data_IF_697797785734
#
_entry.id   IF_697797785734
#
_cell.length_a   1.000
_cell.length_b   1.000
_cell.length_c   1.000
_cell.angle_alpha   90.00
_cell.angle_beta   90.00
_cell.angle_gamma   90.00
#
_symmetry.space_group_name_H-M   'P 1'
#
loop_
_entity.id
_entity.type
_entity.pdbx_description
1 polymer ?
#
# COMPACT_ATOMS: atom_id res chain seq x y z
N UNK A 1 50.65 57.27 41.18
CA UNK A 1 50.89 56.18 41.88
C UNK A 1 50.18 55.69 43.02
N UNK A 2 50.61 56.24 43.96
CA UNK A 2 50.18 55.71 45.42
C UNK A 2 48.35 55.77 46.08
N UNK A 3 47.56 56.36 44.95
CA UNK A 3 46.51 56.69 45.36
C UNK A 3 45.25 55.88 44.89
N UNK A 4 45.94 54.97 44.21
CA UNK A 4 45.19 53.77 43.47
C UNK A 4 44.72 52.28 44.83
N UNK A 5 46.02 52.07 45.18
CA UNK A 5 45.75 50.82 46.32
C UNK A 5 44.79 51.43 47.71
N UNK A 6 45.10 52.92 47.42
CA UNK A 6 43.92 52.92 49.03
C UNK A 6 42.22 52.41 48.71
N UNK A 7 42.44 53.47 47.15
CA UNK A 7 40.53 53.18 46.68
C UNK A 7 40.48 51.39 46.82
N UNK A 8 41.47 50.54 46.07
CA UNK A 8 41.07 49.29 46.23
C UNK A 8 41.30 48.68 47.20
N UNK A 9 41.34 49.02 47.89
CA UNK A 9 41.45 48.40 49.85
C UNK A 9 40.45 48.99 50.62
N UNK A 10 39.64 49.92 50.16
CA UNK A 10 38.43 50.83 50.81
C UNK A 10 37.28 49.97 50.83
N UNK A 11 37.26 49.55 49.05
CA UNK A 11 35.59 49.03 48.52
C UNK A 11 36.44 47.64 49.30
N UNK A 12 37.73 46.55 49.04
CA UNK A 12 37.28 45.16 49.81
C UNK A 12 37.18 45.52 51.37
N UNK A 13 37.41 46.30 52.17
CA UNK A 13 37.26 46.33 53.56
C UNK A 13 35.33 46.47 53.74
N UNK A 14 34.55 47.04 52.91
CA UNK A 14 33.70 47.60 52.94
C UNK A 14 32.81 46.43 52.21
N UNK A 15 33.25 45.15 51.27
CA UNK A 15 32.13 44.96 51.08
C UNK A 15 32.67 43.63 51.79
N UNK A 16 33.50 43.57 52.73
CA UNK A 16 33.72 42.47 53.57
C UNK A 16 32.85 42.93 55.34
N UNK A 17 32.99 43.85 55.48
CA UNK A 17 31.83 44.54 56.46
C UNK A 17 30.48 43.75 56.03
N UNK A 18 29.59 44.28 54.65
CA UNK A 18 28.66 43.77 54.23
C UNK A 18 28.33 42.92 54.23
N UNK A 19 29.11 41.86 54.09
CA UNK A 19 29.45 39.96 54.04
C UNK A 19 28.96 39.68 55.45
N UNK A 20 29.98 40.69 56.80
CA UNK A 20 29.48 40.13 57.79
C UNK A 20 28.41 40.82 58.78
N UNK A 21 28.26 41.58 57.87
CA UNK A 21 26.55 42.40 58.28
C UNK A 21 25.59 41.42 58.02
N UNK A 22 25.91 40.80 57.05
CA UNK A 22 24.52 40.31 56.73
C UNK A 22 24.47 38.70 57.11
N UNK A 23 25.43 38.13 57.37
CA UNK A 23 25.72 36.99 58.40
C UNK A 23 25.77 36.88 59.57
N UNK A 24 25.82 38.40 60.51
CA UNK A 24 24.96 38.48 61.47
C UNK A 24 23.64 39.05 62.01
N UNK A 25 23.24 39.43 60.46
CA UNK A 25 21.49 39.22 60.13
C UNK A 25 20.92 38.24 60.37
N UNK A 26 21.89 37.25 59.48
CA UNK A 26 21.13 35.89 59.55
C UNK A 26 20.72 35.12 61.00
N UNK A 27 22.18 34.64 61.04
CA UNK A 27 22.26 34.37 62.83
C UNK A 27 21.11 34.92 63.33
N UNK A 28 21.19 36.41 63.54
CA UNK A 28 20.14 36.69 64.81
C UNK A 28 18.48 36.32 64.42
N UNK A 29 18.36 36.09 63.26
CA UNK A 29 16.84 35.69 62.90
C UNK A 29 16.75 33.96 63.29
N UNK A 30 17.91 33.54 62.92
CA UNK A 30 17.93 31.89 63.37
C UNK A 30 17.61 31.77 64.75
N UNK A 31 17.67 32.99 66.06
CA UNK A 31 17.80 32.51 67.09
C UNK A 31 16.33 32.96 67.82
N UNK A 32 15.85 33.44 66.97
CA UNK A 32 14.32 34.02 66.70
C UNK A 32 13.56 32.78 66.58
N UNK A 33 13.56 32.09 65.74
CA UNK A 33 13.14 30.34 65.01
C UNK A 33 13.49 29.25 66.86
N UNK A 34 12.00 28.78 67.07
CA UNK A 34 11.76 27.60 67.74
C UNK A 34 12.69 26.71 67.21
N UNK A 35 13.42 25.69 66.99
CA UNK A 35 14.11 24.59 66.37
C UNK A 35 13.24 23.46 66.05
N UNK A 36 13.05 23.23 64.90
CA UNK A 36 12.64 22.12 64.75
C UNK A 36 13.43 21.24 63.86
N UNK A 37 14.00 19.76 64.12
CA UNK A 37 14.74 19.25 63.36
C UNK A 37 14.16 18.61 62.22
N UNK A 38 15.62 18.05 61.46
CA UNK A 38 16.08 17.24 60.92
C UNK A 38 16.69 16.62 59.61
N UNK A 39 18.00 16.04 60.28
CA UNK A 39 18.63 14.88 59.19
C UNK A 39 20.04 15.57 58.75
N UNK A 40 21.14 15.41 59.54
CA UNK A 40 21.81 13.37 59.48
C UNK A 40 22.14 13.69 58.09
N UNK A 41 23.71 13.45 57.97
CA UNK A 41 24.62 12.79 57.34
C UNK A 41 25.81 13.09 58.00
N UNK A 42 26.63 12.30 58.77
CA UNK A 42 27.86 12.41 58.57
C UNK A 42 28.03 10.91 59.93
N UNK A 43 27.99 9.76 59.43
CA UNK A 43 28.11 8.71 60.80
C UNK A 43 29.73 8.31 59.75
N UNK A 44 31.00 7.43 60.40
CA UNK A 44 31.56 6.82 60.34
C UNK A 44 33.56 8.05 60.79
N UNK A 45 33.98 7.83 61.77
CA UNK A 45 35.41 7.57 61.31
C UNK A 45 35.29 6.64 62.96
N UNK A 46 35.89 5.30 63.49
CA UNK A 46 35.56 4.82 64.73
C UNK A 46 37.63 4.98 65.67
N UNK A 47 37.32 5.33 66.39
CA UNK A 47 38.35 4.80 67.58
C UNK A 47 40.24 5.16 66.87
N UNK A 48 40.69 6.20 68.11
CA UNK A 48 41.99 5.58 68.52
C UNK A 48 42.08 6.64 69.86
N UNK A 49 42.31 6.06 70.85
CA UNK A 49 42.97 6.71 72.45
C UNK A 49 44.19 7.78 72.04
N UNK A 50 44.10 8.37 72.84
CA UNK A 50 44.90 9.28 73.78
C UNK A 50 44.74 10.15 74.17
N UNK A 51 45.00 11.51 75.74
CA UNK A 51 44.07 12.24 76.18
C UNK A 51 45.66 13.58 76.06
N UNK A 52 44.90 14.98 75.68
CA UNK A 52 45.78 15.95 75.64
C UNK A 52 46.09 16.83 74.27
N UNK A 53 45.26 17.75 74.00
CA UNK A 53 45.44 18.64 73.28
C UNK A 53 44.69 19.60 73.14
N UNK A 54 44.44 21.25 73.50
CA UNK A 54 43.75 21.79 73.79
C UNK A 54 42.91 21.66 72.19
N UNK A 55 42.15 21.39 72.01
CA UNK A 55 40.98 21.41 70.84
C UNK A 55 40.60 23.04 70.63
N UNK A 56 41.11 24.10 69.71
CA UNK A 56 40.84 25.06 69.02
C UNK A 56 39.57 24.48 67.97
N UNK A 57 38.53 25.44 68.54
CA UNK A 57 37.34 24.80 68.16
C UNK A 57 37.62 25.20 66.43
N UNK A 58 37.52 24.40 65.73
CA UNK A 58 37.65 24.25 64.08
C UNK A 58 36.24 24.96 63.63
N UNK A 59 36.87 25.98 63.71
CA UNK A 59 36.10 26.70 62.64
C UNK A 59 35.77 25.84 61.31
N UNK A 60 33.91 25.18 61.76
CA UNK A 60 33.45 24.98 60.65
C UNK A 60 33.28 26.11 59.07
N UNK A 61 34.44 26.55 58.32
CA UNK A 61 33.93 27.01 57.31
C UNK A 61 32.81 26.11 56.66
N UNK A 62 31.97 27.52 56.67
CA UNK A 62 30.83 27.11 55.35
C UNK A 62 31.05 27.01 53.87
N UNK A 63 30.51 26.27 53.55
CA UNK A 63 30.82 26.17 52.03
C UNK A 63 30.20 27.22 51.39
N UNK A 64 31.23 27.65 50.38
CA UNK A 64 30.35 28.73 48.97
C UNK A 64 29.25 28.46 48.53
N UNK A 65 28.52 27.79 48.42
CA UNK A 65 26.95 27.06 47.84
C UNK A 65 26.32 27.72 49.34
N UNK A 66 26.74 27.03 50.69
CA UNK A 66 25.85 27.29 52.10
C UNK A 66 25.71 29.14 52.23
N UNK A 67 27.15 29.30 51.90
CA UNK A 67 27.27 31.20 52.16
C UNK A 67 26.55 31.62 50.75
N UNK A 68 26.33 31.01 49.68
CA UNK A 68 25.37 31.76 48.55
C UNK A 68 23.74 31.91 48.93
N UNK A 69 23.93 30.38 49.17
CA UNK A 69 21.96 30.27 49.74
C UNK A 69 21.68 31.37 51.36
N UNK A 70 22.65 31.43 52.15
CA UNK A 70 22.47 32.60 53.18
C UNK A 70 22.31 33.34 53.00
N UNK A 71 23.03 34.23 52.11
CA UNK A 71 23.32 35.61 50.84
C UNK A 71 21.41 35.79 49.94
N UNK A 72 21.32 34.29 49.03
CA UNK A 72 19.88 34.78 48.41
C UNK A 72 18.65 34.88 49.57
N UNK A 73 19.19 33.63 50.61
CA UNK A 73 17.72 34.12 51.90
C UNK A 73 17.69 35.33 52.06
N UNK A 74 18.64 35.83 52.80
CA UNK A 74 18.70 37.49 53.58
C UNK A 74 18.42 38.25 52.09
N UNK A 75 19.11 38.61 51.39
CA UNK A 75 18.55 38.81 49.65
C UNK A 75 16.93 38.80 49.62
N UNK A 76 16.40 37.82 49.81
CA UNK A 76 14.92 37.73 49.62
C UNK A 76 14.07 38.26 50.69
N UNK A 77 14.52 37.87 52.30
CA UNK A 77 14.44 38.75 53.38
C UNK A 77 14.00 40.31 53.47
N UNK A 78 15.69 41.14 52.61
CA UNK A 78 15.73 42.03 52.93
C UNK A 78 14.79 42.63 51.35
N UNK A 79 14.61 42.21 50.82
CA UNK A 79 13.58 42.43 49.65
C UNK A 79 12.15 42.83 50.40
N UNK A 80 11.73 41.43 50.60
CA UNK A 80 10.04 42.07 51.76
C UNK A 80 10.14 42.99 52.89
N UNK A 81 11.46 43.07 53.21
CA UNK A 81 11.04 44.43 54.40
C UNK A 81 10.92 45.45 53.92
N UNK A 82 11.93 45.86 52.81
CA UNK A 82 11.87 47.24 51.77
C UNK A 82 10.65 47.22 51.23
N UNK A 83 10.14 46.11 50.85
CA UNK A 83 8.74 46.42 50.72
C UNK A 83 8.03 46.91 51.30
N UNK A 84 7.79 45.76 52.46
CA UNK A 84 6.75 46.49 53.89
C UNK A 84 7.04 47.34 54.34
N UNK A 85 8.48 47.87 54.21
CA UNK A 85 8.84 49.56 54.76
C UNK A 85 7.86 50.74 53.88
N UNK A 86 8.40 50.52 52.40
CA UNK A 86 7.40 50.94 51.06
C UNK A 86 6.31 51.00 51.34
N UNK A 87 5.54 50.40 51.69
CA UNK A 87 4.02 50.18 51.48
C UNK A 87 3.43 50.95 52.78
N UNK A 88 4.02 50.80 53.71
CA UNK A 88 3.70 51.29 55.17
C UNK A 88 3.92 52.71 54.99
N UNK A 89 5.22 53.46 54.45
CA UNK A 89 5.39 54.93 54.04
C UNK A 89 4.51 55.64 53.33
N UNK A 90 3.77 54.73 52.17
CA UNK A 90 3.02 55.30 51.07
C UNK A 90 1.32 55.27 51.77
N UNK A 91 1.04 54.24 52.59
CA UNK A 91 -0.35 54.65 53.23
C UNK A 91 0.29 55.16 54.61
N UNK A 92 1.36 55.69 55.19
CA UNK A 92 1.16 57.22 56.17
C UNK A 92 1.45 58.47 55.47
N UNK A 93 1.83 58.60 54.09
CA UNK A 93 2.06 59.50 53.17
C UNK A 93 0.02 60.19 52.79
N UNK A 94 -0.47 58.65 52.58
CA UNK A 94 -1.63 59.12 51.86
C UNK A 94 -2.69 59.79 52.65
N UNK A 95 -2.38 59.05 54.45
CA UNK A 95 -3.10 59.59 55.46
C UNK A 95 -2.32 61.25 56.17
N UNK A 96 -1.55 61.62 55.71
CA UNK A 96 -0.82 62.51 56.25
C UNK A 96 -1.79 63.50 54.74
N UNK A 97 -1.87 63.49 53.37
CA UNK A 97 -2.36 64.04 52.50
C UNK A 97 -4.38 63.96 52.39
N UNK A 98 -4.58 63.01 52.98
CA UNK A 98 -5.78 63.06 53.58
C UNK A 98 -6.35 64.36 54.78
N UNK A 99 -5.39 64.03 55.51
CA UNK A 99 -5.38 65.27 56.78
C UNK A 99 -5.41 66.19 56.94
N UNK A 100 -4.28 66.82 55.67
CA UNK A 100 -4.18 67.83 55.29
C UNK A 100 -5.29 68.47 54.49
N UNK A 101 -6.03 67.91 53.33
CA UNK A 101 -6.78 68.13 52.36
C UNK A 101 -8.30 68.27 53.31
N UNK A 102 -8.68 67.63 54.69
CA UNK A 102 -9.67 67.84 55.37
C UNK A 102 -9.18 69.31 56.11
N UNK A 103 -8.50 69.60 56.94
CA UNK A 103 -7.63 70.76 57.37
C UNK A 103 -7.80 71.93 56.81
N UNK A 104 -7.79 71.63 55.53
CA UNK A 104 -7.73 72.62 54.24
C UNK A 104 -9.30 73.40 53.68
N UNK A 105 -10.33 71.96 53.89
CA UNK A 105 -11.53 72.09 53.57
C UNK A 105 -12.07 73.02 55.26
N UNK A 106 -11.85 72.12 56.12
CA UNK A 106 -12.42 73.01 57.52
C UNK A 106 -11.99 74.66 57.36
N UNK A 107 -10.97 74.71 57.34
CA UNK A 107 -9.82 76.16 57.27
C UNK A 107 -10.66 77.15 56.14
N UNK A 108 -11.11 76.03 55.08
CA UNK A 108 -12.16 76.79 54.41
C UNK A 108 -14.03 77.28 54.37
N UNK A 109 -14.38 76.36 55.41
CA UNK A 109 -15.50 76.28 55.75
C UNK A 109 -15.48 77.46 56.74
N UNK A 110 -14.50 77.57 57.88
CA UNK A 110 -14.74 78.54 58.77
C UNK A 110 -14.57 79.76 58.38
N UNK A 111 -13.85 80.06 57.95
CA UNK A 111 -13.72 81.64 56.92
C UNK A 111 -14.98 81.55 56.21
N UNK A 112 -15.61 80.79 55.32
CA UNK A 112 -16.78 81.61 55.10
C UNK A 112 -17.82 81.72 56.09
N UNK A 113 -18.10 80.68 57.19
CA UNK A 113 -18.92 80.82 58.26
C UNK A 113 -18.57 82.05 59.18
N UNK A 114 -17.30 82.57 59.28
CA UNK A 114 -16.98 83.61 60.26
C UNK A 114 -17.49 85.13 59.26
N UNK A 115 -17.09 85.15 58.00
CA UNK A 115 -17.37 85.96 57.43
C UNK A 115 -19.16 86.22 56.85
N UNK A 116 -19.98 84.99 56.96
CA UNK A 116 -21.32 84.89 56.92
C UNK A 116 -21.69 85.57 58.00
N UNK A 117 -21.52 85.11 59.12
CA UNK A 117 -21.88 85.35 60.41
C UNK A 117 -21.63 86.86 60.77
N UNK A 118 -20.55 87.52 59.90
CA UNK A 118 -20.41 89.28 60.61
C UNK A 118 -21.37 90.04 59.50
N UNK A 119 -21.36 89.18 58.30
CA UNK A 119 -22.58 90.06 57.39
C UNK A 119 -23.98 89.33 58.01
N UNK A 120 -24.54 88.69 58.70
CA UNK A 120 -25.85 88.72 58.72
C UNK A 120 -26.31 89.07 60.44
N UNK A 121 -25.58 88.81 61.06
CA UNK A 121 -25.41 89.56 62.49
C UNK A 121 -24.65 90.32 62.80
N UNK A 122 -23.06 90.51 62.67
CA UNK A 122 -22.33 91.58 62.61
C UNK A 122 -22.75 92.74 62.14
N UNK A 123 -23.26 93.03 61.05
CA UNK A 123 -24.05 94.58 60.96
C UNK A 123 -25.31 94.87 62.16
N UNK A 124 -25.95 93.91 62.11
CA UNK A 124 -27.25 93.91 63.54
C UNK A 124 -26.85 94.15 64.73
N UNK A 125 -25.63 93.89 65.17
CA UNK A 125 -24.97 93.90 66.86
C UNK A 125 -24.71 95.45 66.44
N UNK A 126 -23.74 96.32 65.94
CA UNK A 126 -23.34 97.97 65.76
C UNK A 126 -24.28 98.55 65.95
N UNK A 127 -25.59 98.52 65.51
CA UNK A 127 -26.49 99.40 65.55
C UNK A 127 -27.21 99.12 67.14
N UNK A 128 -26.99 100.47 68.00
CA UNK A 128 -27.21 99.74 69.44
C UNK A 128 -28.64 100.55 69.94
N UNK A 129 -29.48 101.12 69.11
CA UNK A 129 -30.99 101.25 68.97
C UNK A 129 -31.89 100.02 69.56
N UNK A 130 -31.43 98.64 69.17
CA UNK A 130 -32.45 97.15 69.59
C UNK A 130 -31.70 96.23 70.28
N UNK A 131 -31.22 96.06 71.34
CA UNK A 131 -30.42 95.46 72.48
C UNK A 131 -31.27 93.57 71.98
N UNK A 132 -32.70 94.21 72.03
CA UNK A 132 -33.11 93.22 72.26
C UNK A 132 -33.52 92.18 70.87
N UNK A 133 -34.20 92.83 69.94
CA UNK A 133 -33.98 92.90 68.55
C UNK A 133 -32.70 91.72 67.72
N UNK A 134 -31.78 92.04 68.25
CA UNK A 134 -30.55 91.79 67.70
C UNK A 134 -29.99 90.34 68.61
N UNK A 135 -30.21 89.96 69.69
CA UNK A 135 -30.64 88.90 70.36
C UNK A 135 -31.84 87.70 70.28
N UNK A 136 -32.39 88.30 69.35
CA UNK A 136 -33.77 87.21 68.35
C UNK A 136 -33.20 86.81 67.52
N UNK A 137 -32.39 87.73 66.47
CA UNK A 137 -31.97 87.63 65.13
C UNK A 137 -30.72 85.96 65.38
N UNK A 138 -30.36 86.52 66.63
CA UNK A 138 -28.33 85.45 66.99
C UNK A 138 -29.52 84.37 67.20
N UNK A 139 -30.81 84.27 67.81
CA UNK A 139 -31.18 82.69 68.08
C UNK A 139 -31.79 82.36 66.84
N UNK A 140 -32.38 82.92 65.73
CA UNK A 140 -33.06 82.60 64.57
C UNK A 140 -31.52 81.98 63.79
N UNK A 141 -30.55 82.93 63.82
CA UNK A 141 -29.40 82.28 63.44
C UNK A 141 -28.94 81.07 63.30
N UNK A 142 -29.03 80.89 64.99
CA UNK A 142 -28.50 79.65 65.35
C UNK A 142 -29.63 78.06 65.07
N UNK A 143 -30.64 78.69 65.08
CA UNK A 143 -31.73 77.56 64.81
C UNK A 143 -31.98 77.15 63.15
N UNK A 144 -31.54 78.38 62.29
CA UNK A 144 -31.53 78.35 60.91
C UNK A 144 -29.86 77.53 60.68
N UNK A 145 -28.96 77.41 61.59
CA UNK A 145 -27.53 76.54 61.27
C UNK A 145 -27.67 75.35 61.49
N UNK A 146 -28.38 75.46 62.61
CA UNK A 146 -28.51 73.98 63.03
C UNK A 146 -29.43 73.47 62.23
N UNK A 147 -30.86 73.57 61.46
CA UNK A 147 -31.70 73.14 60.56
C UNK A 147 -31.01 72.40 59.75
N UNK A 148 -29.71 73.69 59.29
CA UNK A 148 -28.50 73.60 57.91
C UNK A 148 -27.73 72.26 58.10
N UNK A 149 -27.40 72.29 59.02
CA UNK A 149 -26.20 71.23 59.64
C UNK A 149 -27.13 69.69 60.11
N UNK A 150 -28.28 69.60 60.22
CA UNK A 150 -28.74 68.98 60.64
C UNK A 150 -29.62 68.06 58.90
N UNK A 151 -30.26 69.03 57.90
CA UNK A 151 -29.79 67.99 56.66
C UNK A 151 -28.52 67.65 55.95
N UNK A 152 -27.56 68.42 56.19
CA UNK A 152 -26.16 67.77 56.27
C UNK A 152 -25.90 66.38 56.68
N UNK A 153 -26.30 66.26 58.14
CA UNK A 153 -26.13 65.48 58.59
C UNK A 153 -26.71 63.95 57.87
N UNK A 154 -28.00 64.18 57.44
CA UNK A 154 -28.87 63.27 56.81
C UNK A 154 -27.87 62.72 55.09
N UNK A 155 -27.63 64.08 54.33
CA UNK A 155 -27.12 63.69 53.27
C UNK A 155 -25.92 63.02 53.59
N UNK A 156 -24.87 63.25 54.09
CA UNK A 156 -24.17 61.67 54.83
C UNK A 156 -24.47 60.88 54.92
N UNK A 157 -25.48 61.13 56.20
CA UNK A 157 -25.65 59.21 55.91
C UNK A 157 -26.58 58.42 55.02
N UNK A 158 -27.26 59.12 54.12
CA UNK A 158 -27.68 58.30 52.67
C UNK A 158 -26.20 58.18 51.69
N UNK A 159 -25.31 58.96 51.85
CA UNK A 159 -24.24 58.99 50.60
C UNK A 159 -23.49 57.74 51.27
N UNK A 160 -23.34 57.42 53.34
CA UNK A 160 -22.67 56.62 53.72
C UNK A 160 -23.36 55.33 52.96
N UNK A 161 -24.76 55.40 53.50
CA UNK A 161 -25.41 54.02 53.40
C UNK A 161 -25.16 53.32 51.44
N UNK A 162 -24.81 54.72 50.59
CA UNK A 162 -24.90 53.82 49.81
C UNK A 162 -23.74 53.57 49.33
N UNK A 163 -22.39 53.86 49.78
CA UNK A 163 -21.09 53.97 49.60
C UNK A 163 -20.84 51.91 50.12
N UNK A 164 -21.48 52.32 51.43
CA UNK A 164 -20.95 50.93 51.93
C UNK A 164 -22.04 49.77 51.31
N UNK A 165 -22.95 49.69 51.00
CA UNK A 165 -24.00 49.23 49.61
C UNK A 165 -23.06 48.92 48.10
N UNK A 166 -22.22 49.81 48.01
CA UNK A 166 -21.47 49.49 46.81
C UNK A 166 -20.43 48.89 46.88
N UNK A 167 -19.58 49.37 48.50
CA UNK A 167 -18.72 47.92 48.83
C UNK A 167 -19.09 47.31 49.09
N UNK A 168 -20.08 46.56 49.43
CA UNK A 168 -20.49 45.56 49.39
C UNK A 168 -20.79 44.57 48.36
N UNK A 169 -21.11 45.42 47.46
CA UNK A 169 -21.30 44.36 45.55
C UNK A 169 -20.04 44.64 45.47
N UNK A 170 -19.27 44.92 45.18
CA UNK A 170 -17.47 45.13 45.13
C UNK A 170 -16.68 43.74 45.57
N UNK A 171 -17.48 43.80 46.99
CA UNK A 171 -17.14 42.55 47.55
C UNK A 171 -17.37 41.55 47.12
N UNK A 172 -18.74 41.34 46.71
CA UNK A 172 -19.01 40.59 46.12
C UNK A 172 -19.02 40.09 45.02
N UNK A 173 -18.56 40.84 44.02
CA UNK A 173 -18.04 40.93 42.44
C UNK A 173 -16.76 39.91 42.67
N UNK A 174 -16.01 40.47 43.46
CA UNK A 174 -14.44 39.60 44.13
C UNK A 174 -14.47 38.52 44.36
N UNK A 175 -15.57 38.12 45.66
CA UNK A 175 -15.78 36.38 45.88
C UNK A 175 -16.10 35.83 44.52
N UNK A 176 -16.83 36.00 43.87
CA UNK A 176 -17.19 35.32 42.64
C UNK A 176 -16.58 35.22 41.65
N UNK A 177 -15.79 36.38 41.67
CA UNK A 177 -14.77 36.44 40.94
C UNK A 177 -13.55 35.21 41.25
N UNK A 178 -13.33 35.42 42.40
CA UNK A 178 -12.18 34.24 43.08
C UNK A 178 -12.56 32.91 43.53
N UNK A 179 -14.09 32.25 43.61
CA UNK A 179 -14.94 31.42 43.27
C UNK A 179 -14.85 30.85 41.34
N UNK A 180 -14.78 32.01 40.48
CA UNK A 180 -15.06 31.75 39.50
C UNK A 180 -13.45 31.41 39.07
N UNK A 181 -12.42 32.01 39.64
CA UNK A 181 -10.73 31.55 39.23
C UNK A 181 -10.73 30.07 40.09
N UNK A 182 -11.28 29.73 41.28
CA UNK A 182 -11.51 28.51 41.67
C UNK A 182 -12.14 27.12 40.85
N UNK A 183 -13.11 27.55 39.84
CA UNK A 183 -13.09 27.07 38.62
C UNK A 183 -12.34 26.11 37.95
N UNK A 184 -11.03 26.33 37.61
CA UNK A 184 -9.76 25.98 37.32
C UNK A 184 -8.84 25.54 38.20
N UNK A 185 -8.76 24.48 38.87
CA UNK A 185 -7.49 24.65 40.16
C UNK A 185 -6.33 24.05 39.10
N UNK A 186 -5.15 24.40 39.64
CA UNK A 186 -3.93 23.84 39.39
C UNK A 186 -4.04 22.35 39.21
N UNK A 187 -4.34 21.44 39.58
CA UNK A 187 -4.91 20.37 39.87
C UNK A 187 -5.96 20.09 38.24
N UNK A 188 -6.44 20.21 37.57
CA UNK A 188 -7.17 20.29 36.51
C UNK A 188 -6.31 20.77 35.70
N UNK A 189 -5.60 21.87 35.30
CA UNK A 189 -4.55 21.76 34.51
C UNK A 189 -3.48 20.53 34.16
N UNK A 190 -3.23 20.04 35.38
CA UNK A 190 -2.24 19.05 35.58
C UNK A 190 -3.28 18.16 35.10
N UNK A 191 -4.07 17.57 35.51
CA UNK A 191 -5.12 16.39 35.04
C UNK A 191 -5.31 16.98 33.19
N UNK A 192 -5.65 17.71 32.68
CA UNK A 192 -5.61 18.19 31.50
C UNK A 192 -3.91 17.58 30.38
N UNK A 193 -3.17 18.13 31.30
CA UNK A 193 -1.33 17.88 30.82
C UNK A 193 -1.80 16.53 30.81
N UNK A 194 -1.82 15.60 32.00
CA UNK A 194 -1.88 14.15 32.08
C UNK A 194 -2.24 13.71 30.78
N UNK A 195 -4.20 13.88 30.12
CA UNK A 195 -4.63 13.16 29.74
C UNK A 195 -4.27 13.76 28.22
N UNK A 196 -3.57 14.81 28.13
CA UNK A 196 -2.81 15.25 26.55
C UNK A 196 -2.02 14.31 26.12
N UNK A 197 -0.78 14.14 27.45
CA UNK A 197 0.34 13.02 27.42
C UNK A 197 -0.24 11.78 26.72
N UNK A 198 -0.95 11.41 27.52
CA UNK A 198 -1.57 10.01 27.37
C UNK A 198 -2.31 9.74 26.36
N UNK A 199 -3.14 10.77 25.39
CA UNK A 199 -3.45 10.91 24.92
C UNK A 199 -2.53 11.11 23.24
N UNK A 200 -1.48 11.28 23.51
CA UNK A 200 -0.11 11.89 22.50
C UNK A 200 0.53 10.74 22.54
N UNK A 201 0.98 9.95 23.41
CA UNK A 201 1.76 8.55 23.13
C UNK A 201 0.55 7.47 22.71
N UNK A 202 -0.19 7.11 23.08
CA UNK A 202 -1.38 6.60 22.03
C UNK A 202 -1.30 6.78 20.72
N UNK A 203 -1.37 8.02 20.36
CA UNK A 203 -0.99 8.35 19.16
C UNK A 203 0.21 7.95 18.09
N UNK A 204 1.28 8.45 18.62
CA UNK A 204 2.99 7.90 18.62
C UNK A 204 2.75 6.60 18.60
N UNK A 205 2.30 5.88 19.51
CA UNK A 205 2.52 4.17 19.25
C UNK A 205 1.69 3.73 18.05
N UNK A 206 0.55 4.31 17.95
CA UNK A 206 -0.57 4.05 16.89
C UNK A 206 0.14 4.32 15.36
N UNK A 207 0.43 5.88 15.09
CA UNK A 207 1.81 5.95 14.30
C UNK A 207 2.86 5.08 14.02
N UNK A 208 3.51 4.68 15.27
CA UNK A 208 4.40 3.30 14.80
C UNK A 208 4.14 2.25 13.89
N UNK A 209 2.72 1.91 14.78
CA UNK A 209 2.41 0.83 14.45
C UNK A 209 2.07 0.72 12.94
N UNK A 210 1.27 1.68 12.61
CA UNK A 210 0.83 2.08 11.07
C UNK A 210 2.42 2.30 9.78
N UNK A 211 3.50 2.18 10.66
CA UNK A 211 5.15 2.80 9.90
C UNK A 211 5.21 1.13 9.71
N UNK A 212 5.62 0.30 10.62
CA UNK A 212 5.79 -1.15 10.57
C UNK A 212 5.04 -1.98 9.76
N UNK A 213 3.54 -1.76 9.80
CA UNK A 213 2.77 -2.19 8.95
C UNK A 213 2.92 -2.12 7.38
N UNK A 214 2.86 -0.81 7.04
CA UNK A 214 3.32 -0.04 6.00
C UNK A 214 4.83 -0.53 5.06
N UNK A 215 5.57 -0.72 5.80
CA UNK A 215 6.81 -1.33 5.91
C UNK A 215 6.78 -3.19 5.55
N UNK A 216 5.84 -3.45 6.76
CA UNK A 216 5.85 -5.15 5.81
C UNK A 216 4.67 -5.30 4.56
N UNK A 217 3.81 -4.74 4.70
CA UNK A 217 2.75 -4.90 3.17
C UNK A 217 3.91 -4.43 2.41
N UNK A 218 4.85 -3.55 2.14
CA UNK A 218 5.81 -3.05 1.01
C UNK A 218 6.75 -4.63 0.93
N UNK A 219 7.45 -5.31 1.91
CA UNK A 219 8.21 -6.02 1.47
C UNK A 219 7.23 -7.36 1.43
N UNK A 220 6.35 -7.54 1.71
CA UNK A 220 5.46 -8.91 1.20
C UNK A 220 4.47 -8.57 -0.24
N UNK A 221 4.82 -7.07 -0.82
CA UNK A 221 4.16 -6.86 -2.08
C UNK A 221 5.51 -7.15 -2.92
N UNK A 222 6.83 -7.00 -2.25
CA UNK A 222 7.92 -7.27 -2.70
C UNK A 222 8.03 -9.01 -3.43
N UNK A 223 8.16 -9.69 -2.19
CA UNK A 223 8.42 -10.89 -2.59
C UNK A 223 6.88 -11.40 -3.50
N UNK A 224 5.78 -11.24 -3.78
CA UNK A 224 4.57 -11.29 -4.13
C UNK A 224 4.74 -10.74 -5.67
N UNK A 225 5.13 -9.66 -6.23
CA UNK A 225 5.62 -9.17 -7.32
C UNK A 225 6.79 -10.20 -8.13
N UNK A 226 7.93 -10.83 -7.38
CA UNK A 226 9.12 -11.73 -7.32
C UNK A 226 8.51 -12.81 -7.92
N UNK A 227 7.65 -13.39 -6.91
CA UNK A 227 6.96 -14.71 -6.81
C UNK A 227 6.20 -14.66 -8.53
N UNK A 228 5.14 -13.33 -8.38
CA UNK A 228 4.53 -13.73 -9.74
C UNK A 228 5.65 -13.45 -11.13
N UNK A 229 6.15 -12.90 -11.26
CA UNK A 229 7.21 -12.77 -12.19
C UNK A 229 7.81 -13.88 -12.25
N UNK A 230 8.40 -14.99 -11.54
CA UNK A 230 9.01 -16.63 -11.29
C UNK A 230 7.87 -17.25 -12.47
N UNK A 231 6.64 -17.41 -11.64
CA UNK A 231 5.32 -18.26 -12.31
C UNK A 231 4.81 -17.78 -13.52
N UNK A 232 4.95 -16.27 -14.21
CA UNK A 232 5.16 -16.13 -15.13
C UNK A 232 5.96 -16.49 -16.45
N UNK A 233 7.50 -16.51 -15.79
CA UNK A 233 8.62 -17.27 -16.65
C UNK A 233 7.70 -18.65 -16.46
N UNK A 234 8.20 -19.49 -15.63
CA UNK A 234 7.52 -21.01 -15.63
C UNK A 234 6.45 -20.90 -16.60
N UNK A 235 5.24 -20.49 -16.48
CA UNK A 235 4.08 -20.90 -17.55
C UNK A 235 4.42 -20.51 -18.75
N UNK A 236 5.35 -19.71 -19.04
CA UNK A 236 5.88 -19.22 -20.56
C UNK A 236 7.08 -20.14 -20.86
N UNK A 237 7.66 -21.09 -20.60
CA UNK A 237 8.33 -22.15 -20.19
C UNK A 237 7.46 -23.32 -20.68
N UNK A 238 6.60 -23.52 -19.83
CA UNK A 238 5.54 -24.81 -19.73
C UNK A 238 5.16 -24.89 -20.69
N UNK A 239 4.40 -23.35 -21.50
CA UNK A 239 3.72 -23.43 -22.73
C UNK A 239 4.55 -23.50 -24.48
N UNK A 240 5.58 -23.50 -23.95
CA UNK A 240 6.77 -23.93 -25.17
C UNK A 240 7.16 -25.24 -24.67
N UNK A 241 7.36 -26.12 -24.16
CA UNK A 241 7.46 -27.19 -23.44
C UNK A 241 6.31 -28.04 -24.09
N UNK A 242 5.38 -27.57 -23.71
CA UNK A 242 4.30 -28.22 -24.24
C UNK A 242 3.65 -28.39 -25.64
N UNK A 243 3.87 -27.07 -26.64
CA UNK A 243 3.87 -26.83 -27.68
C UNK A 243 5.19 -27.60 -28.76
N UNK A 244 6.33 -27.90 -27.76
CA UNK A 244 7.53 -28.96 -28.04
C UNK A 244 7.58 -30.15 -28.18
N UNK A 245 6.70 -30.89 -27.06
CA UNK A 245 5.82 -31.88 -26.71
C UNK A 245 5.08 -32.01 -27.36
N UNK A 246 4.17 -31.59 -27.94
CA UNK A 246 2.94 -31.73 -29.09
C UNK A 246 3.59 -31.60 -30.54
N UNK A 247 4.43 -30.73 -31.24
CA UNK A 247 5.54 -31.24 -32.14
C UNK A 247 6.19 -32.77 -32.20
N UNK A 248 7.13 -33.07 -31.22
CA UNK A 248 7.49 -33.84 -31.32
C UNK A 248 6.56 -35.23 -31.52
N UNK A 249 5.43 -35.18 -30.57
CA UNK A 249 4.47 -36.45 -30.68
C UNK A 249 3.94 -36.62 -32.67
N UNK A 250 3.74 -35.05 -32.57
CA UNK A 250 2.90 -35.53 -34.50
C UNK A 250 4.37 -36.04 -35.01
N UNK A 251 5.59 -36.04 -35.23
CA UNK A 251 6.83 -36.46 -35.44
C UNK A 251 6.92 -37.77 -35.91
N UNK A 252 6.50 -38.13 -34.58
CA UNK A 252 6.94 -39.78 -33.55
C UNK A 252 5.47 -40.51 -34.31
N UNK A 253 4.55 -40.02 -34.44
CA UNK A 253 3.30 -40.69 -35.00
C UNK A 253 3.71 -40.86 -36.74
N UNK A 254 4.49 -39.84 -37.65
CA UNK A 254 4.66 -39.63 -38.52
C UNK A 254 5.89 -40.97 -38.62
N UNK A 255 6.75 -40.75 -38.40
CA UNK A 255 8.01 -41.42 -37.90
C UNK A 255 6.97 -43.43 -37.87
N UNK A 256 6.41 -43.37 -37.00
CA UNK A 256 5.66 -44.72 -36.76
C UNK A 256 5.10 -44.89 -38.57
N UNK A 257 4.46 -44.28 -38.95
CA UNK A 257 3.79 -44.62 -40.18
C UNK A 257 5.05 -44.55 -40.82
N UNK A 258 6.04 -44.27 -41.56
CA UNK A 258 7.19 -44.45 -42.26
C UNK A 258 8.20 -45.76 -42.14
N UNK A 259 8.21 -45.96 -40.88
CA UNK A 259 8.31 -47.03 -40.21
C UNK A 259 7.50 -48.56 -40.41
N UNK A 260 6.30 -48.55 -40.17
CA UNK A 260 5.39 -49.32 -40.54
C UNK A 260 5.17 -49.65 -42.46
N UNK A 261 5.23 -48.71 -42.62
CA UNK A 261 5.41 -48.49 -44.78
C UNK A 261 6.85 -49.34 -44.90
N UNK A 262 7.77 -48.71 -43.85
CA UNK A 262 9.45 -49.39 -44.96
C UNK A 262 9.34 -51.08 -44.19
N UNK A 263 8.64 -51.18 -43.18
CA UNK A 263 8.71 -52.73 -42.61
C UNK A 263 7.68 -53.67 -44.09
N UNK A 264 6.82 -53.13 -44.18
CA UNK A 264 5.84 -53.76 -45.42
C UNK A 264 6.67 -53.86 -46.71
N UNK A 265 6.89 -52.76 -46.81
CA UNK A 265 7.98 -52.68 -48.32
C UNK A 265 9.22 -54.04 -48.45
N UNK A 266 10.11 -53.84 -47.10
CA UNK A 266 10.81 -54.78 -46.84
C UNK A 266 10.69 -56.33 -46.75
N UNK A 267 9.08 -56.39 -46.16
CA UNK A 267 8.66 -57.78 -45.93
C UNK A 267 7.98 -58.46 -47.34
N UNK A 268 7.53 -57.57 -48.06
CA UNK A 268 7.48 -57.70 -49.75
C UNK A 268 8.46 -57.96 -50.84
N UNK A 269 9.85 -57.13 -50.47
CA UNK A 269 11.21 -57.50 -50.68
C UNK A 269 11.93 -58.70 -50.64
N UNK A 270 11.55 -59.45 -49.29
CA UNK A 270 12.04 -60.36 -48.52
C UNK A 270 11.18 -61.79 -49.68
N UNK A 271 10.03 -61.22 -49.33
CA UNK A 271 9.23 -62.37 -50.49
C UNK A 271 9.69 -62.76 -51.65
N UNK A 272 9.59 -61.93 -52.54
CA UNK A 272 10.08 -61.70 -53.88
C UNK A 272 11.05 -62.16 -53.68
N UNK A 273 12.36 -61.87 -52.72
CA UNK A 273 13.60 -62.20 -52.89
C UNK A 273 14.02 -63.65 -52.43
N UNK A 274 12.92 -64.45 -50.90
CA UNK A 274 12.87 -65.81 -51.20
C UNK A 274 12.37 -66.73 -52.73
N UNK A 275 11.37 -65.80 -53.18
CA UNK A 275 10.69 -66.24 -54.23
C UNK A 275 11.81 -66.71 -55.27
N UNK A 276 12.50 -65.70 -55.78
CA UNK A 276 14.02 -65.93 -56.57
C UNK A 276 14.83 -66.51 -56.40
N UNK A 277 15.59 -66.79 -55.00
CA UNK A 277 15.89 -67.77 -54.59
C UNK A 277 15.66 -69.34 -54.76
N UNK A 278 14.87 -69.47 -54.69
CA UNK A 278 14.03 -70.55 -54.56
C UNK A 278 13.81 -71.03 -55.99
N UNK A 279 13.58 -70.17 -56.85
CA UNK A 279 13.93 -70.62 -58.69
C UNK A 279 15.01 -70.40 -59.07
N UNK A 280 15.95 -69.74 -58.33
CA UNK A 280 17.31 -70.33 -58.73
C UNK A 280 18.18 -71.63 -58.35
N UNK A 281 17.60 -72.33 -57.07
CA UNK A 281 18.13 -73.40 -56.52
C UNK A 281 17.35 -74.64 -57.14
N UNK A 282 15.79 -74.59 -57.70
CA UNK A 282 15.08 -75.40 -58.66
C UNK A 282 15.99 -74.58 -59.94
N UNK A 283 16.63 -73.84 -60.45
CA UNK A 283 16.90 -73.44 -61.75
C UNK A 283 17.91 -74.56 -61.97
N UNK A 284 17.98 -75.88 -62.63
CA UNK A 284 19.14 -76.47 -63.34
C UNK A 284 19.05 -76.50 -64.78
N UNK A 285 20.33 -76.17 -65.10
CA UNK A 285 20.98 -75.98 -66.75
C UNK A 285 21.00 -77.31 -67.07
N UNK A 286 20.01 -77.05 -68.20
CA UNK A 286 19.77 -78.63 -68.77
C UNK A 286 21.32 -79.07 -69.31
N UNK A 287 21.40 -80.47 -69.55
CA UNK A 287 22.78 -80.82 -70.05
C UNK A 287 22.86 -80.34 -71.87
N UNK A 288 23.94 -80.22 -72.06
CA UNK A 288 24.16 -79.63 -73.93
C UNK A 288 23.23 -80.79 -74.73
N UNK A 289 23.37 -81.61 -74.43
CA UNK A 289 22.74 -82.51 -75.69
C UNK A 289 21.08 -83.00 -75.15
N UNK A 290 20.71 -82.56 -74.23
CA UNK A 290 18.94 -82.64 -73.67
C UNK A 290 18.78 -81.43 -74.81
N UNK A 291 19.10 -80.34 -74.30
CA UNK A 291 18.94 -78.80 -74.96
C UNK A 291 19.06 -79.17 -76.60
N UNK A 292 20.08 -79.59 -77.17
CA UNK A 292 19.68 -79.63 -78.52
C UNK A 292 18.90 -80.48 -78.90
N UNK A 293 18.58 -81.73 -78.11
CA UNK A 293 17.50 -82.87 -78.23
C UNK A 293 16.19 -81.78 -78.93
N UNK A 294 15.58 -81.46 -77.47
CA UNK A 294 14.62 -80.57 -77.33
C UNK A 294 14.57 -79.60 -78.44
N UNK A 295 15.85 -79.20 -78.86
CA UNK A 295 15.62 -78.20 -79.46
C UNK A 295 15.03 -78.47 -81.15
N UNK A 296 16.29 -79.54 -81.27
CA UNK A 296 15.66 -80.65 -82.73
C UNK A 296 14.36 -81.02 -82.47
N UNK A 297 13.53 -81.25 -82.10
CA UNK A 297 12.26 -81.78 -81.74
C UNK A 297 11.47 -80.92 -81.88
N UNK A 298 11.81 -79.61 -81.14
CA UNK A 298 10.96 -78.37 -81.47
C UNK A 298 11.08 -77.64 -82.98
N UNK A 299 12.52 -77.94 -84.11
CA UNK A 299 12.56 -77.60 -85.19
C UNK A 299 11.80 -78.70 -85.77
N UNK A 300 11.50 -79.67 -85.55
CA UNK A 300 10.82 -80.88 -86.43
C UNK A 300 9.37 -80.11 -86.31
N UNK A 301 8.96 -80.36 -85.08
CA UNK A 301 7.28 -80.09 -85.14
C UNK A 301 6.78 -78.60 -85.42
N UNK A 302 7.81 -77.46 -85.38
CA UNK A 302 7.85 -76.42 -86.40
C UNK A 302 7.89 -76.42 -87.94
N UNK A 303 8.69 -77.81 -88.19
CA UNK A 303 8.36 -77.58 -89.82
C UNK A 303 7.42 -78.47 -90.01
N UNK A 304 6.50 -79.75 -89.25
CA UNK A 304 5.23 -80.02 -89.57
C UNK A 304 3.88 -79.79 -89.19
N UNK A 305 4.54 -78.75 -88.14
CA UNK A 305 2.94 -77.16 -88.25
C UNK A 305 3.15 -76.33 -89.55
N UNK A 306 4.08 -76.06 -89.99
CA UNK A 306 4.15 -75.44 -91.33
C UNK A 306 3.74 -76.22 -92.52
N UNK A 307 4.28 -77.33 -92.20
CA UNK A 307 3.91 -78.68 -93.10
C UNK A 307 2.38 -79.04 -93.46
N UNK A 308 1.84 -78.66 -92.11
CA UNK A 308 0.55 -78.47 -91.97
C UNK A 308 -0.50 -77.34 -92.19
N UNK A 309 0.45 -76.35 -91.74
CA UNK A 309 -0.27 -75.01 -92.53
C UNK A 309 -0.40 -74.69 -94.01
N UNK A 310 0.66 -75.42 -94.86
CA UNK A 310 0.82 -75.80 -96.15
C UNK A 310 -0.48 -76.61 -96.99
N UNK A 311 -0.43 -77.49 -96.14
CA UNK A 311 -1.27 -78.85 -96.88
C UNK A 311 -3.03 -78.36 -96.54
N UNK A 312 -2.93 -77.34 -95.22
CA UNK A 312 -4.30 -76.68 -95.18
C UNK A 312 -4.67 -75.51 -96.50
N UNK A 313 -3.89 -74.68 -96.91
CA UNK A 313 -3.63 -73.37 -97.62
C UNK A 313 -4.65 -74.51 -98.87
N UNK A 314 -3.19 -75.36 -99.48
CA UNK A 314 -3.50 -76.43 -101.06
C UNK A 314 -5.04 -76.97 -100.69
N UNK A 315 -5.40 -77.52 -99.62
CA UNK A 315 -6.72 -77.97 -99.67
C UNK A 315 -7.70 -76.38 -99.64
N UNK A 316 -7.53 -75.38 -99.01
CA UNK A 316 -7.83 -74.11 -99.35
C UNK A 316 -8.25 -73.70 -100.67
N UNK A 317 -7.21 -73.79 -101.41
CA UNK A 317 -6.96 -73.60 -103.06
C UNK A 317 -8.18 -74.20 -103.66
N UNK A 318 -7.75 -75.19 -103.28
CA UNK A 318 -8.50 -76.55 -104.32
C UNK A 318 -9.87 -76.14 -104.37
N UNK A 319 -10.49 -76.21 -102.60
CA UNK A 319 -11.90 -75.72 -102.83
C UNK A 319 -12.46 -74.60 -103.53
N UNK A 320 -11.47 -73.40 -103.12
CA UNK A 320 -11.93 -72.26 -103.56
C UNK A 320 -11.59 -72.48 -105.58
N UNK A 321 -10.91 -73.23 -105.86
CA UNK A 321 -11.17 -73.30 -107.55
C UNK A 321 -11.98 -73.91 -107.88
N UNK A 322 -12.54 -75.10 -107.50
CA UNK A 322 -13.55 -75.79 -108.01
C UNK A 322 -14.96 -75.22 -107.44
N UNK A 323 -15.06 -74.32 -106.41
CA UNK A 323 -16.01 -73.12 -106.27
C UNK A 323 -16.29 -72.56 -107.34
N UNK A 324 -15.26 -72.01 -108.52
CA UNK A 324 -15.45 -71.06 -109.90
C UNK A 324 -15.63 -71.72 -110.66
N UNK A 325 -15.52 -72.69 -110.93
CA UNK A 325 -15.66 -73.65 -112.23
C UNK A 325 -17.44 -74.02 -112.14
N UNK A 326 -18.41 -73.88 -110.77
CA UNK A 326 -19.94 -74.24 -110.82
C UNK A 326 -20.46 -72.49 -111.37
N UNK A 327 -19.86 -71.40 -111.98
CA UNK A 327 -20.56 -70.45 -112.22
C UNK A 327 -20.73 -69.94 -113.38
N UNK A 328 -19.99 -70.94 -114.29
CA UNK A 328 -19.99 -70.22 -115.71
C UNK A 328 -20.00 -71.33 -117.06
N UNK A 329 -21.57 -71.80 -117.19
CA UNK A 329 -21.83 -72.64 -118.92
C UNK A 329 -23.20 -73.16 -118.46
N UNK A 330 -24.45 -72.67 -118.93
CA UNK A 330 -25.86 -72.65 -119.33
C UNK A 330 -26.21 -74.15 -120.11
N UNK A 331 -27.36 -74.67 -119.54
CA UNK A 331 -28.46 -75.49 -119.79
C UNK A 331 -27.73 -76.92 -120.44
N UNK A 332 -27.87 -77.93 -119.72
CA UNK A 332 -28.55 -79.17 -119.91
C UNK A 332 -28.72 -80.01 -118.90
N UNK A 333 -30.11 -80.66 -118.35
CA UNK A 333 -30.30 -81.90 -117.93
C UNK A 333 -30.64 -81.69 -116.22
N UNK A 334 -31.64 -81.36 -115.41
CA UNK A 334 -32.61 -82.25 -115.33
C UNK A 334 -31.56 -83.57 -113.84
N UNK A 335 -32.32 -83.27 -112.45
CA UNK A 335 -32.82 -84.55 -111.70
C UNK A 335 -31.46 -85.48 -111.54
N UNK A 336 -30.61 -85.29 -110.37
CA UNK A 336 -30.85 -86.38 -108.85
C UNK A 336 -30.61 -85.85 -107.99
N UNK A 337 -31.25 -86.09 -107.22
CA UNK A 337 -31.14 -85.98 -105.38
C UNK A 337 -29.80 -87.17 -105.07
N UNK A 338 -28.54 -87.76 -104.61
CA UNK A 338 -28.27 -88.63 -103.82
C UNK A 338 -26.87 -87.91 -103.08
N UNK A 339 -27.50 -88.28 -102.18
CA UNK A 339 -26.46 -88.24 -100.49
C UNK A 339 -25.84 -89.81 -100.62
N UNK A 340 -24.81 -89.50 -100.08
CA UNK A 340 -23.68 -90.13 -99.81
C UNK A 340 -22.50 -89.71 -98.99
N UNK A 341 -23.15 -89.80 -97.57
CA UNK A 341 -22.90 -90.97 -96.55
C UNK A 341 -21.17 -91.28 -96.31
N UNK A 342 -20.38 -90.83 -95.88
CA UNK A 342 -19.43 -91.40 -95.85
C UNK A 342 -19.21 -91.90 -94.44
N UNK A 343 -18.97 -93.25 -94.06
CA UNK A 343 -19.13 -93.99 -92.91
C UNK A 343 -18.03 -93.48 -91.60
N UNK A 344 -18.81 -94.34 -90.51
CA UNK A 344 -18.19 -94.26 -88.90
C UNK A 344 -16.55 -94.74 -89.05
N UNK A 345 -15.83 -94.10 -88.09
CA UNK A 345 -15.19 -94.73 -86.79
C UNK A 345 -13.78 -94.18 -86.70
N UNK A 346 -13.48 -93.15 -86.29
CA UNK A 346 -12.63 -93.21 -84.88
C UNK A 346 -12.09 -91.89 -84.73
N UNK A 347 -13.12 -90.98 -83.23
CA UNK A 347 -12.61 -89.96 -82.53
C UNK A 347 -11.72 -89.11 -83.32
N UNK A 348 -11.98 -87.55 -83.04
CA UNK A 348 -13.18 -86.73 -81.81
C UNK A 348 -12.94 -85.34 -81.97
N UNK A 349 -14.27 -84.49 -81.90
CA UNK A 349 -15.72 -84.93 -81.33
C UNK A 349 -16.02 -83.16 -81.82
N UNK A 350 -17.40 -83.17 -82.12
CA UNK A 350 -18.22 -82.31 -82.63
C UNK A 350 -19.17 -82.12 -81.31
N UNK A 351 -19.53 -81.06 -80.63
CA UNK A 351 -20.37 -81.21 -79.42
C UNK A 351 -21.01 -79.60 -79.04
N UNK A 352 -22.04 -79.16 -79.88
CA UNK A 352 -23.55 -79.31 -79.80
C UNK A 352 -23.81 -79.00 -78.12
N UNK A 353 -24.08 -77.30 -78.19
CA UNK A 353 -25.32 -76.98 -77.50
C UNK A 353 -25.49 -77.39 -75.62
N UNK A 354 -25.82 -76.65 -74.84
CA UNK A 354 -26.65 -76.68 -73.57
C UNK A 354 -25.37 -76.88 -72.40
N UNK A 355 -25.26 -76.41 -70.95
CA UNK A 355 -27.06 -75.41 -70.92
C UNK A 355 -26.13 -74.40 -69.53
N UNK A 356 -26.61 -73.44 -69.37
CA UNK A 356 -27.17 -72.71 -67.77
C UNK A 356 -25.81 -72.70 -66.71
N UNK A 357 -25.90 -72.26 -66.23
CA UNK A 357 -26.66 -70.73 -65.32
C UNK A 357 -25.60 -69.81 -65.10
N UNK A 358 -26.00 -68.48 -65.53
CA UNK A 358 -26.98 -67.81 -64.44
C UNK A 358 -26.36 -67.72 -62.97
N UNK A 359 -25.96 -66.57 -62.88
CA UNK A 359 -26.30 -65.88 -61.79
C UNK A 359 -26.18 -65.96 -60.09
N UNK A 360 -25.95 -65.25 -59.53
CA UNK A 360 -26.01 -63.36 -59.37
C UNK A 360 -25.84 -63.39 -58.09
N UNK A 361 -25.60 -62.22 -57.63
CA UNK A 361 -25.94 -61.15 -56.38
C UNK A 361 -25.49 -61.60 -55.33
N UNK A 362 -24.68 -60.32 -54.74
CA UNK A 362 -25.16 -59.46 -53.60
C UNK A 362 -24.27 -59.30 -52.88
N UNK A 363 -24.30 -57.77 -52.45
CA UNK A 363 -24.48 -56.63 -52.24
C UNK A 363 -23.80 -55.62 -51.46
N UNK A 364 -23.61 -54.86 -51.95
CA UNK A 364 -23.94 -52.90 -51.08
C UNK A 364 -22.59 -52.54 -50.36
N UNK A 365 -21.85 -51.60 -50.70
CA UNK A 365 -22.33 -50.00 -50.95
C UNK A 365 -21.70 -49.38 -49.36
N UNK A 366 -20.67 -48.44 -49.93
CA UNK A 366 -21.32 -47.10 -50.39
C UNK A 366 -20.67 -45.68 -50.80
N UNK A 367 -21.13 -44.82 -51.23
CA UNK A 367 -20.98 -43.90 -51.71
C UNK A 367 -19.70 -43.36 -52.38
N UNK A 368 -19.44 -42.41 -53.46
CA UNK A 368 -20.25 -41.02 -53.88
C UNK A 368 -20.05 -41.40 -55.41
N UNK A 369 -21.19 -40.70 -55.74
CA UNK A 369 -21.26 -39.96 -57.19
C UNK A 369 -20.28 -38.69 -57.75
N UNK A 370 -19.74 -38.75 -59.54
CA UNK A 370 -19.49 -37.97 -60.07
C UNK A 370 -18.49 -38.15 -60.59
N UNK A 371 -18.75 -38.03 -62.31
CA UNK A 371 -19.26 -37.07 -63.52
C UNK A 371 -18.71 -37.13 -64.57
N UNK A 372 -19.28 -37.57 -65.75
CA UNK A 372 -19.43 -37.46 -66.79
C UNK A 372 -18.06 -37.50 -68.12
N UNK A 373 -18.40 -38.95 -68.72
CA UNK A 373 -18.69 -38.71 -69.68
C UNK A 373 -18.18 -37.67 -70.47
N UNK A 374 -17.56 -37.01 -71.55
CA UNK A 374 -17.38 -36.17 -72.41
C UNK A 374 -16.45 -36.14 -73.52
N UNK A 375 -15.32 -37.26 -73.57
CA UNK A 375 -13.91 -37.14 -74.59
C UNK A 375 -14.17 -38.45 -75.61
N UNK A 376 -15.10 -38.71 -76.13
CA UNK A 376 -15.17 -39.68 -77.40
C UNK A 376 -15.52 -39.37 -78.86
N UNK A 377 -16.48 -37.77 -78.88
CA UNK A 377 -16.90 -37.61 -79.71
C UNK A 377 -16.30 -36.42 -80.75
N UNK A 378 -15.17 -35.62 -80.33
CA UNK A 378 -14.58 -34.76 -81.22
C UNK A 378 -13.39 -35.15 -81.83
N UNK A 379 -12.47 -36.14 -81.86
CA UNK A 379 -11.05 -36.35 -82.34
C UNK A 379 -10.85 -37.24 -83.32
N UNK A 380 -11.94 -37.80 -83.91
CA UNK A 380 -11.94 -38.65 -85.02
C UNK A 380 -12.59 -38.43 -86.15
N UNK A 381 -12.56 -37.01 -86.43
CA UNK A 381 -12.36 -36.10 -87.36
C UNK A 381 -11.92 -34.61 -87.76
N UNK A 382 -10.03 -35.13 -87.33
CA UNK A 382 -8.98 -35.25 -88.50
C UNK A 382 -8.03 -35.78 -88.51
N UNK A 383 -8.53 -37.20 -89.26
CA UNK A 383 -7.59 -37.97 -90.19
C UNK A 383 -8.00 -38.08 -90.81
N UNK A 384 -8.65 -37.36 -91.84
CA UNK A 384 -8.71 -37.60 -93.83
C UNK A 384 -8.77 -36.38 -94.27
N UNK A 385 -8.08 -35.96 -95.14
CA UNK A 385 -7.52 -35.18 -96.72
C UNK A 385 -6.57 -33.79 -95.66
N UNK A 386 -5.03 -33.87 -95.82
CA UNK A 386 -4.60 -34.22 -97.13
C UNK A 386 -2.83 -34.28 -97.05
N UNK A 387 -2.34 -35.63 -97.26
CA UNK A 387 -1.61 -35.85 -97.81
C UNK A 387 -0.60 -34.86 -98.71
N UNK A 388 0.76 -34.55 -97.83
CA UNK A 388 2.34 -34.79 -98.39
C UNK A 388 2.97 -34.56 -96.46
#
# INVERSE_FOLDING_TARGET
MKTSWSILDLGSNAAQRAEIDMFERYIRGLDLQPQTENYETASQIEMATSPGRKTKARQQLLTLEQKCDVAKSMHKQMAEDLKRAKDLSERELDNYKATLEEADIHLTEVKKECCQFDRDIGKALRDKKSVTMSAEKVIRYIEDKVKAKESLIEKLHQKNAALLAYKKKLQIQLKQQEEMGEGLTALDFEQLKFGNMKCRKLLDEQNLRRVELKLLTGKTLHVLNSNKEKLQTLTHESDVLNSDSALRAKLLIKFEEETKQAEEERNKAEVLNRKLRGQLADFHVPHVLQYIKVKESHGQLKKSVKEWERKVEIAEVRILQTLKIYIYIPELCFLNDLIIIIPDGTKNVLKILGQASDHCWSQNSSSTTCSHRCWIVWFLKQQKLNMS
#
